data_IF_807357135137
#
_entry.id   IF_807357135137
#
_cell.length_a   1.000
_cell.length_b   1.000
_cell.length_c   1.000
_cell.angle_alpha   90.00
_cell.angle_beta   90.00
_cell.angle_gamma   90.00
#
_symmetry.space_group_name_H-M   'P 1'
#
loop_
_entity.id
_entity.type
_entity.pdbx_description
1 polymer ?
#
# COMPACT_ATOMS: atom_id res chain seq x y z
N UNK A 1 20.34 1.18 -3.80
CA UNK A 1 20.13 0.45 -2.75
C UNK A 1 19.49 -0.67 -2.67
N UNK A 2 19.57 -1.74 -1.56
CA UNK A 2 19.26 -2.89 -1.01
C UNK A 2 19.20 -3.27 0.64
N UNK A 3 18.11 -4.08 0.52
CA UNK A 3 17.58 -4.00 2.50
C UNK A 3 17.95 -5.91 2.37
N UNK A 4 18.35 -6.12 1.21
CA UNK A 4 19.00 -7.82 1.41
C UNK A 4 20.25 -8.32 1.54
N UNK A 5 21.40 -7.89 0.34
CA UNK A 5 22.32 -7.86 0.35
C UNK A 5 22.78 -6.77 -0.47
N UNK A 6 24.17 -6.90 -0.22
CA UNK A 6 25.43 -5.99 -0.93
C UNK A 6 25.59 -6.03 -2.79
N UNK A 7 25.14 -7.42 -2.75
CA UNK A 7 25.36 -8.16 -4.16
C UNK A 7 23.56 -7.55 -4.62
N UNK A 8 22.80 -7.51 -4.16
CA UNK A 8 21.61 -7.33 -4.56
C UNK A 8 21.39 -5.78 -4.93
N UNK A 9 22.08 -4.81 -3.83
CA UNK A 9 22.13 -3.30 -4.14
C UNK A 9 23.26 -3.09 -5.31
N UNK A 10 23.95 -3.63 -6.14
CA UNK A 10 24.71 -4.07 -6.84
C UNK A 10 23.88 -3.96 -8.37
N UNK A 11 22.92 -5.11 -8.13
CA UNK A 11 22.37 -5.88 -9.03
C UNK A 11 21.25 -4.62 -9.47
N UNK A 12 20.69 -4.20 -8.61
CA UNK A 12 19.61 -2.89 -8.46
C UNK A 12 20.56 -1.70 -9.45
N UNK A 13 21.77 -1.44 -8.86
CA UNK A 13 22.39 -0.36 -10.04
C UNK A 13 22.37 -0.48 -10.85
N UNK A 14 23.03 -1.92 -11.49
CA UNK A 14 23.44 -2.21 -13.02
C UNK A 14 22.40 -2.28 -13.67
N UNK A 15 21.13 -2.31 -13.40
CA UNK A 15 19.72 -2.65 -13.88
C UNK A 15 19.43 -1.08 -14.02
N UNK A 16 19.56 -0.16 -13.17
CA UNK A 16 18.96 1.25 -13.09
C UNK A 16 19.87 1.96 -14.08
N UNK A 17 21.23 1.83 -13.82
CA UNK A 17 22.30 2.71 -14.57
C UNK A 17 23.27 1.59 -15.13
N UNK A 18 22.65 1.56 -16.32
CA UNK A 18 23.78 0.26 -16.82
C UNK A 18 25.12 0.91 -17.55
N UNK A 19 24.99 1.56 -17.50
CA UNK A 19 26.51 2.58 -18.32
C UNK A 19 26.90 4.16 -18.48
N UNK A 20 26.29 4.45 -16.67
CA UNK A 20 26.49 5.93 -16.11
C UNK A 20 26.64 7.13 -17.14
N UNK A 21 25.58 6.81 -18.29
CA UNK A 21 25.50 8.08 -19.00
C UNK A 21 24.62 8.68 -18.38
N UNK A 22 24.46 9.74 -17.45
CA UNK A 22 23.72 10.96 -17.01
C UNK A 22 22.65 11.40 -18.22
N UNK A 23 23.01 12.08 -18.87
CA UNK A 23 21.78 11.97 -19.77
C UNK A 23 20.61 11.04 -20.35
N UNK A 24 21.18 10.14 -20.45
CA UNK A 24 20.46 8.98 -20.73
C UNK A 24 19.60 8.28 -19.94
N UNK A 25 20.09 8.61 -18.54
CA UNK A 25 19.57 7.91 -17.04
C UNK A 25 18.50 9.51 -17.02
N UNK A 26 18.66 10.79 -17.26
CA UNK A 26 17.74 11.60 -17.33
C UNK A 26 16.40 11.82 -18.33
N UNK A 27 16.81 10.83 -19.47
CA UNK A 27 15.59 11.28 -20.69
C UNK A 27 14.66 10.02 -20.17
N UNK A 28 15.08 8.88 -19.52
CA UNK A 28 14.82 7.87 -18.94
C UNK A 28 13.76 8.30 -17.76
N UNK A 29 14.35 8.44 -17.09
CA UNK A 29 13.58 8.86 -15.73
C UNK A 29 12.66 10.14 -16.05
N UNK A 30 12.41 11.34 -16.80
CA UNK A 30 11.64 11.99 -17.29
C UNK A 30 10.42 11.83 -18.14
N UNK A 31 11.31 10.15 -18.82
CA UNK A 31 10.22 9.65 -19.68
C UNK A 31 8.99 8.77 -19.00
N UNK A 32 9.45 8.16 -17.94
CA UNK A 32 9.20 7.42 -16.85
C UNK A 32 8.09 8.05 -16.16
N UNK A 33 8.29 9.48 -15.47
CA UNK A 33 7.67 10.41 -14.74
C UNK A 33 6.54 10.61 -15.59
N UNK A 34 6.88 11.26 -16.77
CA UNK A 34 5.72 12.13 -18.18
C UNK A 34 4.61 10.71 -18.42
N UNK A 35 5.16 9.02 -18.56
CA UNK A 35 3.95 8.44 -18.35
C UNK A 35 2.97 7.93 -17.70
N UNK A 36 3.66 8.24 -16.20
CA UNK A 36 3.11 8.13 -14.65
C UNK A 36 1.96 8.95 -14.81
N UNK A 37 2.45 10.31 -14.82
CA UNK A 37 1.40 11.48 -14.67
C UNK A 37 0.22 11.91 -15.47
N UNK A 38 1.11 11.05 -16.99
CA UNK A 38 -0.32 11.54 -18.13
C UNK A 38 -1.20 10.61 -18.15
N UNK A 39 -1.12 9.47 -17.22
CA UNK A 39 -2.74 8.92 -16.51
C UNK A 39 -4.07 9.60 -16.55
N UNK A 40 -3.82 10.59 -16.22
CA UNK A 40 -4.71 11.83 -16.00
C UNK A 40 -4.25 12.90 -17.09
N UNK A 41 -5.36 13.32 -17.91
CA UNK A 41 -5.01 14.86 -18.83
C UNK A 41 -6.18 15.95 -18.38
N UNK A 42 -5.58 16.96 -17.32
CA UNK A 42 -6.21 17.94 -17.71
C UNK A 42 -6.15 19.55 -17.96
N UNK A 43 -7.26 20.49 -18.39
CA UNK A 43 -7.12 21.55 -19.12
C UNK A 43 -7.19 22.49 -18.43
N UNK A 44 -6.36 23.69 -18.67
CA UNK A 44 -6.69 24.78 -17.33
C UNK A 44 -5.30 25.52 -17.62
N UNK A 45 -5.05 26.39 -17.09
CA UNK A 45 -4.37 27.48 -16.76
C UNK A 45 -2.59 26.49 -15.85
N UNK A 46 -1.43 27.31 -16.23
CA UNK A 46 -0.12 26.93 -16.42
C UNK A 46 0.14 26.69 -14.25
N UNK A 47 -0.53 27.15 -13.53
CA UNK A 47 -0.53 27.54 -12.58
C UNK A 47 -1.47 25.97 -11.74
N UNK A 48 -2.63 25.98 -12.92
CA UNK A 48 -3.81 24.79 -11.85
C UNK A 48 -3.11 23.13 -12.34
N UNK A 49 -2.39 23.36 -13.79
CA UNK A 49 -1.62 21.94 -13.73
C UNK A 49 -0.43 21.99 -13.29
N UNK A 50 0.37 23.32 -12.73
CA UNK A 50 1.28 22.31 -12.16
C UNK A 50 1.27 21.93 -10.68
N UNK A 51 0.13 22.64 -9.82
CA UNK A 51 -0.49 22.36 -8.80
C UNK A 51 -1.13 20.88 -8.55
N UNK A 52 -2.13 20.70 -9.63
CA UNK A 52 -2.49 19.22 -9.96
C UNK A 52 -1.43 18.25 -10.25
N UNK A 53 -0.84 18.15 -10.81
CA UNK A 53 0.14 17.62 -11.76
C UNK A 53 1.33 17.32 -10.21
N UNK A 54 1.96 18.07 -9.51
CA UNK A 54 2.73 18.25 -8.12
C UNK A 54 2.21 17.15 -7.22
N UNK A 55 0.46 17.41 -7.19
CA UNK A 55 -0.29 16.67 -6.00
C UNK A 55 -0.96 15.10 -6.67
N UNK A 56 -0.54 14.98 -7.64
CA UNK A 56 -0.52 13.71 -8.62
C UNK A 56 0.83 12.94 -8.26
N UNK A 57 1.84 13.76 -8.63
CA UNK A 57 3.38 13.28 -8.27
C UNK A 57 3.34 12.86 -7.08
N UNK A 58 2.87 13.38 -5.83
CA UNK A 58 3.36 13.20 -4.66
C UNK A 58 2.31 11.60 -4.14
N UNK A 59 1.26 11.38 -4.78
CA UNK A 59 0.56 10.28 -4.73
C UNK A 59 1.31 8.87 -5.09
N UNK A 60 1.86 9.32 -5.83
CA UNK A 60 3.21 7.93 -6.31
C UNK A 60 4.73 7.73 -6.06
N UNK A 61 4.91 8.44 -4.33
CA UNK A 61 5.96 8.55 -3.79
C UNK A 61 6.08 7.15 -2.94
N UNK A 62 5.20 7.37 -2.14
CA UNK A 62 4.70 6.03 -1.22
C UNK A 62 3.25 5.57 -1.23
N UNK A 63 3.13 4.07 -1.16
CA UNK A 63 4.19 3.36 -0.35
C UNK A 63 5.37 2.84 -1.32
N UNK A 64 6.77 2.84 -1.56
CA UNK A 64 7.36 2.99 -2.24
C UNK A 64 8.19 0.94 -2.38
N UNK A 65 8.74 1.32 -3.17
CA UNK A 65 9.13 0.16 -4.03
C UNK A 65 10.43 -1.07 -2.78
N UNK A 66 10.04 -1.83 -2.13
CA UNK A 66 11.16 -2.31 -1.09
C UNK A 66 11.87 -3.70 -1.72
N UNK A 67 11.36 -4.46 -3.01
CA UNK A 67 12.00 -5.78 -3.26
C UNK A 67 13.40 -5.44 -3.95
N UNK A 68 14.07 -5.70 -4.18
CA UNK A 68 15.46 -6.19 -4.92
C UNK A 68 14.45 -6.10 -6.53
N UNK A 69 15.31 -6.01 -7.42
CA UNK A 69 14.89 -6.18 -9.28
C UNK A 69 14.80 -7.78 -9.06
N UNK A 70 15.70 -8.84 -8.72
CA UNK A 70 15.38 -10.19 -8.89
C UNK A 70 14.32 -10.64 -7.65
N UNK A 71 13.33 -9.23 -7.04
CA UNK A 71 12.51 -10.24 -6.74
C UNK A 71 12.20 -10.29 -4.97
N UNK A 72 13.55 -10.10 -4.54
CA UNK A 72 13.73 -10.33 -3.48
C UNK A 72 13.48 -9.08 -2.50
N UNK A 73 13.39 -9.66 -0.86
CA UNK A 73 12.72 -8.82 -0.10
C UNK A 73 13.08 -9.66 1.35
N UNK A 74 13.11 -8.43 2.26
CA UNK A 74 13.35 -8.70 3.73
C UNK A 74 11.66 -8.62 4.30
N UNK A 75 10.97 -10.00 5.07
CA UNK A 75 9.71 -9.38 5.40
C UNK A 75 10.23 -9.34 7.05
N UNK A 76 9.04 -9.27 7.71
CA UNK A 76 9.00 -8.72 9.18
C UNK A 76 9.44 -9.32 10.16
N UNK A 77 10.21 -10.83 9.62
CA UNK A 77 10.62 -11.56 10.57
C UNK A 77 11.94 -11.17 10.59
N UNK A 78 12.78 -10.60 9.79
CA UNK A 78 14.04 -10.55 9.57
C UNK A 78 14.54 -11.42 8.32
N UNK A 79 13.68 -12.27 7.71
CA UNK A 79 14.04 -13.24 6.70
C UNK A 79 13.66 -12.73 5.89
N UNK A 80 14.88 -13.20 4.36
CA UNK A 80 14.79 -12.98 3.44
C UNK A 80 13.47 -14.07 2.41
N UNK A 81 12.90 -13.40 1.79
CA UNK A 81 11.93 -13.80 0.93
C UNK A 81 11.64 -13.64 -0.86
N UNK A 82 10.97 -13.95 -1.47
CA UNK A 82 11.53 -13.64 -2.92
C UNK A 82 10.74 -14.20 -3.72
N UNK A 83 9.93 -12.86 -4.54
CA UNK A 83 8.27 -13.27 -5.18
C UNK A 83 8.67 -12.67 -6.68
N UNK A 84 8.27 -13.50 -7.58
CA UNK A 84 7.87 -12.78 -8.97
C UNK A 84 6.25 -12.22 -9.70
N UNK A 85 5.53 -12.21 -8.34
CA UNK A 85 4.01 -12.03 -8.54
C UNK A 85 3.46 -11.13 -8.24
N UNK A 86 4.43 -10.07 -7.77
CA UNK A 86 4.16 -8.89 -7.03
C UNK A 86 5.58 -7.93 -6.75
N UNK A 87 5.16 -6.61 -6.69
CA UNK A 87 6.38 -5.94 -5.78
C UNK A 87 6.45 -5.54 -4.29
N UNK A 88 7.06 -5.76 -4.16
CA UNK A 88 6.95 -5.85 -2.34
C UNK A 88 7.43 -3.82 -1.93
N UNK A 89 6.01 -3.78 -1.12
CA UNK A 89 6.41 -2.45 -0.68
C UNK A 89 6.37 -2.16 0.35
N UNK A 90 6.71 -1.17 1.21
CA UNK A 90 6.73 -0.72 2.31
C UNK A 90 6.31 0.81 2.51
N UNK A 91 6.05 1.62 3.66
CA UNK A 91 5.83 3.12 4.24
C UNK A 91 4.34 3.35 3.61
N UNK A 92 3.55 2.22 4.56
CA UNK A 92 2.09 2.71 4.65
C UNK A 92 1.62 3.59 5.75
N UNK A 93 1.12 4.79 5.49
CA UNK A 93 0.50 5.64 6.06
C UNK A 93 -0.67 5.71 6.06
N UNK A 94 -1.22 3.93 6.67
CA UNK A 94 -2.47 4.00 5.93
C UNK A 94 -3.69 4.91 6.62
N UNK A 95 -3.63 5.73 7.70
CA UNK A 95 -4.99 6.63 8.38
C UNK A 95 -4.48 7.96 7.45
N UNK A 96 -4.14 8.09 6.82
CA UNK A 96 -3.55 9.23 5.71
C UNK A 96 -3.80 9.19 4.71
N UNK A 97 -3.66 8.15 4.10
CA UNK A 97 -4.02 7.88 2.25
C UNK A 97 -5.26 7.16 2.31
N UNK A 98 -5.22 6.27 2.93
CA UNK A 98 -7.22 5.33 2.60
C UNK A 98 -8.26 6.14 2.19
N UNK A 99 -8.29 7.36 2.45
CA UNK A 99 -9.14 7.90 2.12
C UNK A 99 -9.15 8.76 0.89
N UNK A 100 -8.35 8.71 0.05
CA UNK A 100 -7.95 9.89 -1.02
C UNK A 100 -7.19 9.05 -2.18
N UNK A 101 -5.72 8.95 -1.23
CA UNK A 101 -4.45 8.24 -2.38
C UNK A 101 -4.63 6.88 -2.64
N UNK A 102 -5.11 5.68 -1.99
CA UNK A 102 -5.51 4.45 -2.36
C UNK A 102 -7.06 4.44 -3.17
N UNK A 103 -7.83 5.12 -3.24
CA UNK A 103 -9.00 5.08 -4.25
C UNK A 103 -9.08 5.72 -5.44
N UNK A 104 -7.87 6.91 -5.58
CA UNK A 104 -7.27 7.52 -6.64
C UNK A 104 -6.46 6.35 -7.26
N UNK A 105 -5.22 5.36 -6.82
CA UNK A 105 -4.63 4.27 -7.41
C UNK A 105 -5.74 3.26 -8.16
N UNK A 106 -6.94 3.07 -7.34
CA UNK A 106 -7.79 1.85 -8.14
C UNK A 106 -8.43 2.19 -9.00
N UNK A 107 -8.34 3.67 -9.78
CA UNK A 107 -8.69 4.02 -10.99
C UNK A 107 -7.43 3.84 -11.98
N UNK A 108 -6.24 4.57 -11.22
CA UNK A 108 -5.59 4.77 -12.49
C UNK A 108 -4.42 3.65 -12.39
N UNK A 109 -4.18 3.34 -11.34
CA UNK A 109 -2.91 2.29 -11.22
C UNK A 109 -3.59 0.77 -10.38
N UNK A 110 -4.43 0.01 -10.85
CA UNK A 110 -5.00 -1.09 -10.32
C UNK A 110 -3.55 -1.84 -9.49
N UNK A 111 -2.57 -2.35 -10.73
CA UNK A 111 -2.09 -3.20 -10.73
C UNK A 111 -0.80 -3.21 -9.44
N UNK A 112 -0.86 -1.84 -9.30
CA UNK A 112 0.30 -0.95 -8.17
C UNK A 112 -0.85 -1.44 -6.75
N UNK A 113 -1.97 -1.24 -6.94
CA UNK A 113 -3.01 -1.53 -5.96
C UNK A 113 -2.80 -3.13 -5.18
N UNK A 114 -3.00 -3.98 -6.46
CA UNK A 114 -1.97 -5.72 -6.33
C UNK A 114 -1.17 -5.45 -5.29
N UNK A 115 0.35 -5.07 -6.02
CA UNK A 115 0.92 -5.09 -4.88
C UNK A 115 1.37 -4.37 -3.25
N UNK A 116 0.42 -3.40 -3.32
CA UNK A 116 0.08 -2.77 -2.06
C UNK A 116 -0.88 -3.84 -1.28
N UNK A 117 -2.15 -4.37 -1.58
CA UNK A 117 -2.32 -5.42 -0.81
C UNK A 117 -1.51 -6.81 -1.04
N UNK A 118 -0.60 -7.72 -1.56
CA UNK A 118 0.07 -8.51 -1.15
C UNK A 118 0.90 -8.14 -0.46
N UNK A 119 1.73 -7.00 -0.35
CA UNK A 119 2.49 -6.29 0.56
C UNK A 119 1.93 -6.00 2.28
N UNK A 120 0.81 -5.62 2.29
CA UNK A 120 0.07 -5.71 3.32
C UNK A 120 -0.18 -7.06 4.39
N UNK A 121 -0.50 -7.61 3.51
CA UNK A 121 -0.69 -9.68 3.25
C UNK A 121 0.53 -10.31 3.57
N UNK A 122 1.63 -9.90 3.59
CA UNK A 122 2.92 -10.38 3.69
C UNK A 122 3.61 -9.78 5.18
N UNK A 123 3.22 -8.31 5.24
CA UNK A 123 3.52 -7.75 6.83
C UNK A 123 2.65 -8.52 7.75
N UNK A 124 1.66 -8.52 7.73
CA UNK A 124 0.59 -9.25 8.48
C UNK A 124 1.31 -10.49 8.67
N UNK A 125 1.52 -11.24 7.58
CA UNK A 125 1.81 -12.83 8.28
C UNK A 125 3.22 -13.35 8.69
N UNK A 126 4.10 -12.36 8.06
CA UNK A 126 5.60 -12.34 8.63
C UNK A 126 6.02 -12.02 9.96
N UNK A 127 5.36 -10.93 10.32
CA UNK A 127 5.49 -10.31 11.77
C UNK A 127 4.93 -11.21 12.67
N UNK A 128 4.19 -12.13 12.35
CA UNK A 128 3.80 -13.13 13.13
C UNK A 128 2.11 -12.39 13.87
N UNK A 129 1.94 -11.67 13.60
CA UNK A 129 0.61 -10.95 14.08
C UNK A 129 -0.63 -11.67 13.68
N UNK A 130 -0.78 -11.52 12.21
CA UNK A 130 -1.85 -12.19 11.92
C UNK A 130 -2.84 -11.11 11.75
N UNK A 131 -2.72 -9.99 12.00
CA UNK A 131 -3.57 -8.87 11.59
C UNK A 131 -2.60 -7.65 10.55
N UNK A 132 -3.55 -6.46 10.08
CA UNK A 132 -3.16 -5.35 9.07
C UNK A 132 -2.26 -4.11 10.09
N UNK A 133 -1.14 -3.93 10.01
CA UNK A 133 -0.63 -2.46 10.42
C UNK A 133 -1.36 -1.30 10.77
N UNK A 134 -1.85 -0.54 11.21
CA UNK A 134 -2.39 0.81 11.23
C UNK A 134 -1.32 1.75 10.32
N UNK A 135 -0.56 1.65 10.61
CA UNK A 135 0.52 2.84 10.32
C UNK A 135 2.29 1.57 10.13
N UNK A 136 2.36 1.41 8.92
CA UNK A 136 4.05 0.85 8.80
C UNK A 136 5.02 1.48 8.48
N UNK A 137 6.42 1.26 8.63
CA UNK A 137 7.85 1.99 8.49
C UNK A 137 8.37 0.82 8.40
N UNK A 138 9.01 0.45 7.11
CA UNK A 138 10.00 -0.65 6.91
C UNK A 138 9.42 -1.75 7.12
N UNK A 139 8.29 -2.30 7.26
CA UNK A 139 7.72 -3.78 8.22
C UNK A 139 7.67 -3.47 9.69
N UNK A 140 7.83 -2.81 10.27
CA UNK A 140 7.74 -2.21 11.60
C UNK A 140 6.02 -1.44 11.38
N UNK A 141 4.96 -2.50 12.56
CA UNK A 141 4.21 -1.83 12.85
C UNK A 141 4.20 -0.52 13.98
N UNK A 142 4.32 0.98 13.78
CA UNK A 142 4.37 2.23 14.03
C UNK A 142 3.25 2.25 15.40
N UNK A 143 1.98 1.60 15.15
CA UNK A 143 1.34 1.47 15.91
C UNK A 143 0.68 3.70 16.35
N UNK A 144 1.27 4.04 16.02
CA UNK A 144 0.44 5.66 15.02
C UNK A 144 -0.77 5.65 14.62
N UNK A 145 -1.57 6.72 14.93
CA UNK A 145 -2.92 7.04 14.39
C UNK A 145 -4.38 5.62 14.91
N UNK A 146 -5.00 6.08 14.42
CA UNK A 146 -6.61 5.19 14.81
C UNK A 146 -6.84 4.53 13.66
N UNK A 147 -8.06 3.82 13.94
CA UNK A 147 -8.70 2.76 12.93
C UNK A 147 -8.08 1.93 12.26
N UNK A 148 -8.76 1.31 11.38
CA UNK A 148 -7.54 0.23 10.76
C UNK A 148 -8.04 0.37 9.18
N UNK A 149 -7.17 1.33 8.45
CA UNK A 149 -7.34 1.74 7.24
C UNK A 149 -6.97 0.99 6.30
N UNK A 150 -5.89 -0.25 6.12
CA UNK A 150 -5.89 -1.24 5.50
C UNK A 150 -6.75 -2.77 5.15
N UNK A 151 -7.74 -2.08 6.13
CA UNK A 151 -9.39 -2.91 6.03
C UNK A 151 -9.90 -2.01 4.73
N UNK A 152 -10.26 -0.82 4.98
CA UNK A 152 -11.21 -0.20 4.27
C UNK A 152 -10.04 -0.23 2.58
N UNK A 153 -9.25 0.10 2.19
CA UNK A 153 -7.96 -0.12 1.35
C UNK A 153 -8.62 -1.53 0.37
N UNK A 154 -7.99 -2.93 1.50
CA UNK A 154 -8.94 -4.33 0.71
C UNK A 154 -9.99 -4.23 0.19
N UNK A 155 -10.88 -3.55 1.49
CA UNK A 155 -12.36 -3.55 1.00
C UNK A 155 -12.93 -2.81 -0.52
N UNK A 156 -12.19 -1.53 -0.85
CA UNK A 156 -12.56 -0.44 -1.58
C UNK A 156 -11.95 -1.13 -2.87
N UNK A 157 -10.93 -2.33 -3.33
CA UNK A 157 -9.87 -2.68 -3.86
C UNK A 157 -10.76 -3.99 -4.45
N UNK A 158 -11.46 -4.70 -3.44
CA UNK A 158 -12.29 -5.78 -3.64
C UNK A 158 -13.61 -5.36 -4.35
N UNK A 159 -13.94 -4.56 -4.10
CA UNK A 159 -15.18 -3.86 -4.78
C UNK A 159 -15.30 -3.63 -6.37
N UNK A 160 -13.77 -3.11 -6.42
CA UNK A 160 -13.46 -2.84 -7.96
C UNK A 160 -12.95 -3.57 -8.94
N UNK A 161 -12.81 -5.13 -8.15
CA UNK A 161 -12.54 -6.11 -8.78
C UNK A 161 -10.94 -6.48 -8.97
N UNK A 162 -10.44 -5.30 -8.03
CA UNK A 162 -8.87 -5.97 -8.28
C UNK A 162 -8.77 -7.21 -6.61
N UNK A 163 -8.15 -8.04 -7.51
CA UNK A 163 -8.44 -9.44 -6.23
C UNK A 163 -7.24 -10.22 -6.33
N UNK A 164 -6.41 -9.85 -7.40
CA UNK A 164 -5.10 -10.65 -8.11
C UNK A 164 -4.00 -10.68 -6.69
N UNK A 165 -4.73 -11.67 -5.58
CA UNK A 165 -4.21 -11.91 -4.52
C UNK A 165 -4.87 -12.85 -3.37
N UNK A 166 -4.33 -13.55 -2.58
CA UNK A 166 -4.80 -14.65 -1.64
C UNK A 166 -6.17 -13.71 -0.59
N UNK A 167 -7.11 -13.53 -1.31
CA UNK A 167 -8.70 -12.86 -1.27
C UNK A 167 -9.07 -14.20 0.10
N UNK A 168 -9.14 -15.17 0.64
CA UNK A 168 -9.54 -15.66 2.10
C UNK A 168 -8.45 -15.31 2.98
N UNK A 169 -7.37 -15.37 3.15
CA UNK A 169 -6.35 -14.35 3.57
C UNK A 169 -6.17 -13.11 3.98
N UNK A 170 -6.54 -12.54 3.11
CA UNK A 170 -6.85 -11.18 2.85
C UNK A 170 -8.01 -10.91 4.01
N UNK A 171 -9.02 -11.53 3.81
CA UNK A 171 -9.98 -11.71 4.68
C UNK A 171 -10.35 -11.77 5.90
N UNK A 172 -9.56 -13.04 6.05
CA UNK A 172 -9.07 -13.56 7.77
C UNK A 172 -8.17 -12.33 8.75
N UNK A 173 -7.11 -11.73 7.39
CA UNK A 173 -6.62 -10.65 8.47
C UNK A 173 -7.11 -9.60 8.53
N UNK A 174 -8.41 -9.17 7.92
CA UNK A 174 -9.05 -8.13 8.18
C UNK A 174 -10.19 -8.19 8.87
N UNK A 175 -10.75 -9.21 9.10
CA UNK A 175 -11.26 -9.90 10.66
C UNK A 175 -10.61 -9.82 11.63
N UNK A 176 -9.67 -10.71 11.97
CA UNK A 176 -8.47 -10.34 12.63
C UNK A 176 -8.00 -8.73 13.51
N UNK A 177 -8.08 -7.98 12.47
CA UNK A 177 -7.80 -6.70 12.60
C UNK A 177 -8.63 -5.70 13.37
N UNK A 178 -10.04 -5.87 13.26
CA UNK A 178 -10.95 -5.35 13.59
C UNK A 178 -11.20 -5.85 15.00
N UNK A 179 -10.92 -7.03 15.18
CA UNK A 179 -11.35 -8.20 16.55
C UNK A 179 -10.32 -7.74 17.45
N UNK A 180 -9.00 -7.21 16.69
CA UNK A 180 -7.66 -6.82 18.04
C UNK A 180 -8.15 -5.02 17.79
N UNK A 181 -8.35 -4.42 17.06
CA UNK A 181 -8.43 -3.06 17.39
C UNK A 181 -9.85 -2.50 16.93
N UNK A 182 -11.11 -2.70 17.70
CA UNK A 182 -12.29 -2.51 17.45
C UNK A 182 -13.17 -1.74 18.11
N UNK A 183 -13.83 -1.51 18.59
CA UNK A 183 -15.20 -1.28 19.22
C UNK A 183 -15.32 -2.68 20.72
N UNK A 184 -16.33 -2.06 21.63
CA UNK A 184 -16.52 -3.10 22.16
C UNK A 184 -17.46 -3.60 21.91
N UNK A 185 -18.14 -4.79 23.01
CA UNK A 185 -19.23 -5.11 22.41
C UNK A 185 -20.33 -4.75 22.28
N UNK A 186 -20.91 -3.36 22.93
CA UNK A 186 -21.78 -2.26 22.35
C UNK A 186 -21.40 -1.24 21.46
N UNK A 187 -20.42 -1.36 21.04
CA UNK A 187 -19.95 -1.02 19.32
C UNK A 187 -19.40 -0.08 19.53
N UNK A 188 -19.05 0.49 21.02
CA UNK A 188 -18.55 2.36 21.15
C UNK A 188 -17.06 1.93 22.06
N UNK A 189 -16.34 2.69 21.68
CA UNK A 189 -14.97 2.88 22.76
C UNK A 189 -15.14 4.16 23.58
N UNK A 190 -15.26 3.80 25.22
CA UNK A 190 -16.06 4.69 26.15
C UNK A 190 -15.25 6.00 26.61
N UNK A 191 -14.19 6.00 26.30
CA UNK A 191 -13.08 6.64 26.29
C UNK A 191 -13.15 8.06 24.99
N UNK A 192 -13.79 7.38 24.07
CA UNK A 192 -12.56 8.33 22.70
C UNK A 192 -13.89 8.20 21.24
N UNK A 193 -14.74 8.98 21.34
CA UNK A 193 -15.74 9.46 20.32
C UNK A 193 -15.08 9.10 18.76
N UNK A 194 -13.84 9.65 19.01
CA UNK A 194 -13.02 9.32 17.57
C UNK A 194 -12.53 7.93 17.15
N UNK A 195 -12.38 7.12 18.48
CA UNK A 195 -12.02 5.69 17.97
C UNK A 195 -13.05 4.82 17.77
N UNK A 196 -14.17 5.60 18.18
CA UNK A 196 -15.87 4.70 18.31
C UNK A 196 -16.15 4.87 16.52
N UNK A 197 -15.93 6.03 15.96
CA UNK A 197 -16.28 6.08 14.69
C UNK A 197 -15.45 5.46 13.85
N UNK A 198 -13.98 5.39 13.88
CA UNK A 198 -12.58 5.27 12.42
C UNK A 198 -13.02 3.34 12.98
N UNK A 199 -13.62 3.05 13.98
CA UNK A 199 -13.47 1.59 14.71
C UNK A 199 -15.13 1.17 13.42
N UNK A 200 -16.08 2.07 13.97
CA UNK A 200 -17.24 1.16 13.37
C UNK A 200 -17.37 1.80 11.68
N UNK A 201 -16.87 2.48 11.15
CA UNK A 201 -16.39 2.58 10.08
C UNK A 201 -15.47 1.31 9.37
N UNK A 202 -14.37 0.87 10.07
CA UNK A 202 -13.57 -0.46 9.89
C UNK A 202 -14.91 -1.74 9.62
N UNK A 203 -15.76 -1.85 11.10
CA UNK A 203 -16.27 -2.96 11.02
C UNK A 203 -17.59 -3.28 10.25
N UNK A 204 -17.86 -1.91 9.32
CA UNK A 204 -18.63 -1.78 7.82
C UNK A 204 -18.14 -2.03 6.88
N UNK A 205 -16.54 -1.59 6.45
CA UNK A 205 -15.98 -2.57 5.62
C UNK A 205 -15.78 -3.93 5.96
N UNK A 206 -15.25 -4.44 6.59
CA UNK A 206 -15.49 -5.81 6.95
C UNK A 206 -16.97 -6.53 6.75
N UNK A 207 -18.05 -6.23 7.02
CA UNK A 207 -19.13 -6.59 6.98
C UNK A 207 -19.61 -6.03 5.13
N UNK A 208 -18.62 -5.43 4.55
CA UNK A 208 -19.42 -5.47 3.30
C UNK A 208 -18.65 -6.51 2.72
N UNK A 209 -17.36 -6.27 2.70
CA UNK A 209 -16.05 -7.59 2.22
C UNK A 209 -16.92 -8.83 2.30
N UNK A 210 -17.46 -9.10 3.77
CA UNK A 210 -18.10 -10.72 3.77
C UNK A 210 -18.75 -10.39 2.86
N UNK A 211 -20.23 -9.72 3.25
CA UNK A 211 -21.54 -9.85 1.97
C UNK A 211 -21.23 -10.08 0.66
N UNK A 212 -20.14 -9.23 0.19
CA UNK A 212 -19.41 -9.35 -0.78
C UNK A 212 -19.30 -11.32 -1.31
N UNK A 213 -19.18 -11.58 -0.58
CA UNK A 213 -18.34 -12.90 -1.03
C UNK A 213 -19.49 -14.28 -0.12
N UNK A 214 -20.93 -13.85 -0.18
CA UNK A 214 -21.75 -14.51 0.61
C UNK A 214 -21.53 -14.94 1.60
N UNK A 215 -20.98 -14.36 2.55
CA UNK A 215 -20.78 -15.30 3.80
C UNK A 215 -21.33 -14.15 4.95
#
# INVERSE_FOLDING_TARGET
ISFVSMEGAQKNLEHDIPDWDFNKVSVCTRKMWNDALSKIKIEGNESDKTTFYTALYHTMIDPRCFSDIDGKYIGADNKVYQTSTFTYRTIFSGWDVFRSQFPLQTIINPDLVNDEINSLIQIAEKSGKGYYPRWEFLYAYSGCMVGNPAVSVLTDAYQKGIQNYPVDKSIQYAINTVRTFGNNEDGYDPGDLSKTLEYAYSDWCVGTLLRSQNR
#
